data_IF_298893863622
#
_entry.id   IF_298893863622
#
_cell.length_a   1.000
_cell.length_b   1.000
_cell.length_c   1.000
_cell.angle_alpha   90.00
_cell.angle_beta   90.00
_cell.angle_gamma   90.00
#
_symmetry.space_group_name_H-M   'P 1'
#
loop_
_entity.id
_entity.type
_entity.pdbx_description
1 polymer ?
#
# COMPACT_ATOMS: atom_id res chain seq x y z
N UNK A 1 -34.16 -2.99 12.41
CA UNK A 1 -34.32 -2.09 10.69
C UNK A 1 -33.05 -1.02 10.40
N UNK A 2 -33.16 -0.04 12.00
CA UNK A 2 -31.83 0.47 11.69
C UNK A 2 -30.59 0.30 12.14
N UNK A 3 -30.46 -0.89 12.53
CA UNK A 3 -29.56 -1.21 12.80
C UNK A 3 -28.60 -2.24 12.11
N UNK A 4 -29.24 -2.55 11.04
CA UNK A 4 -28.71 -3.31 9.87
C UNK A 4 -28.42 -2.05 8.78
N UNK A 5 -28.59 -1.07 8.24
CA UNK A 5 -28.77 0.41 7.54
C UNK A 5 -27.38 0.69 8.52
N UNK A 6 -27.14 1.22 9.39
CA UNK A 6 -25.90 1.74 10.05
C UNK A 6 -24.88 0.91 10.24
N UNK A 7 -25.10 -0.64 10.59
CA UNK A 7 -23.87 -1.34 10.65
C UNK A 7 -23.00 -1.28 8.73
N UNK A 8 -24.43 -1.57 8.00
CA UNK A 8 -23.75 -1.21 6.12
C UNK A 8 -23.00 0.21 6.16
N UNK A 9 -23.85 1.16 6.86
CA UNK A 9 -23.23 2.76 6.12
C UNK A 9 -21.43 3.17 7.04
N UNK A 10 -21.33 1.95 8.62
CA UNK A 10 -20.21 2.12 8.95
C UNK A 10 -19.05 0.98 8.40
N UNK A 11 -18.98 0.26 7.30
CA UNK A 11 -18.72 -0.75 7.08
C UNK A 11 -18.04 -0.19 5.59
N UNK A 12 -18.87 0.27 4.87
CA UNK A 12 -18.30 1.12 3.56
C UNK A 12 -16.90 2.01 3.98
N UNK A 13 -16.49 2.85 4.56
CA UNK A 13 -15.54 3.76 5.05
C UNK A 13 -14.80 2.82 5.74
N UNK A 14 -15.18 2.03 6.02
CA UNK A 14 -14.10 1.47 7.10
C UNK A 14 -13.28 0.38 5.80
N UNK A 15 -13.61 -0.19 4.88
CA UNK A 15 -13.50 -1.01 3.67
C UNK A 15 -12.65 -0.46 2.63
N UNK A 16 -12.83 1.11 2.25
CA UNK A 16 -12.32 2.11 1.48
C UNK A 16 -11.30 2.52 2.29
N UNK A 17 -11.14 2.93 3.55
CA UNK A 17 -9.67 3.25 3.97
C UNK A 17 -8.51 2.84 3.74
N UNK A 18 -8.95 0.72 4.59
CA UNK A 18 -7.90 0.10 4.29
C UNK A 18 -7.70 -0.16 2.75
N UNK A 19 -8.20 -0.06 1.78
CA UNK A 19 -7.88 -0.40 0.69
C UNK A 19 -6.95 0.75 -0.03
N UNK A 20 -7.13 2.23 0.69
CA UNK A 20 -6.34 3.42 0.40
C UNK A 20 -4.92 3.14 0.85
N UNK A 21 -5.01 2.78 2.19
CA UNK A 21 -3.60 2.53 3.01
C UNK A 21 -2.96 1.44 2.37
N UNK A 22 -3.16 0.23 1.92
CA UNK A 22 -2.65 -0.20 1.40
C UNK A 22 -2.05 -0.32 -0.53
N UNK A 23 -3.25 1.16 -0.96
CA UNK A 23 -3.25 1.42 -2.72
C UNK A 23 -1.66 2.23 -2.13
N UNK A 24 -1.95 3.15 -1.33
CA UNK A 24 -0.62 4.32 -0.70
C UNK A 24 0.68 4.03 -0.71
N UNK A 25 0.80 2.96 -0.25
CA UNK A 25 2.43 2.88 0.11
C UNK A 25 3.14 2.42 -1.38
N UNK A 26 2.91 1.41 -2.47
CA UNK A 26 3.16 1.41 -3.96
C UNK A 26 3.18 2.42 -4.65
N UNK A 27 2.19 3.40 -4.72
CA UNK A 27 2.06 4.56 -5.30
C UNK A 27 2.75 5.56 -4.85
N UNK A 28 3.26 6.14 -3.18
CA UNK A 28 4.12 6.60 -3.11
C UNK A 28 5.92 5.98 -3.45
N UNK A 29 5.55 5.28 -3.60
CA UNK A 29 7.38 4.79 -4.48
C UNK A 29 7.48 4.73 -5.40
N UNK A 30 5.87 4.33 -6.09
CA UNK A 30 6.19 5.16 -7.53
C UNK A 30 5.94 6.56 -8.30
N UNK A 31 5.75 7.29 -7.25
CA UNK A 31 5.64 8.71 -7.05
C UNK A 31 7.48 8.73 -7.12
N UNK A 32 7.56 8.73 -6.36
CA UNK A 32 9.49 8.64 -5.71
C UNK A 32 10.39 8.70 -7.05
N UNK A 33 9.78 7.56 -7.22
CA UNK A 33 10.75 7.18 -8.62
C UNK A 33 10.43 7.52 -10.14
N UNK A 34 9.13 8.09 -10.11
CA UNK A 34 8.60 8.81 -11.55
C UNK A 34 9.12 10.26 -11.47
N UNK A 35 9.91 10.69 -10.49
CA UNK A 35 10.61 12.08 -10.41
C UNK A 35 11.49 12.42 -11.10
N UNK A 36 11.54 13.10 -11.98
CA UNK A 36 13.37 13.02 -12.69
C UNK A 36 14.05 14.13 -11.17
N UNK A 37 14.06 13.41 -10.40
CA UNK A 37 15.20 13.87 -9.35
C UNK A 37 15.98 12.85 -9.06
N UNK A 38 17.22 13.73 -9.40
CA UNK A 38 18.65 12.84 -9.44
C UNK A 38 18.80 11.95 -8.05
N UNK A 39 18.63 10.96 -8.03
CA UNK A 39 18.73 9.76 -6.98
C UNK A 39 20.26 8.95 -7.02
N UNK A 40 21.12 9.43 -5.52
CA UNK A 40 22.02 8.52 -5.20
C UNK A 40 21.78 7.32 -5.94
N UNK A 41 22.87 6.90 -6.99
CA UNK A 41 22.63 5.62 -7.73
C UNK A 41 21.44 5.30 -8.81
N UNK A 42 21.35 6.49 -9.23
CA UNK A 42 20.58 6.61 -11.02
C UNK A 42 21.13 5.81 -12.07
N UNK A 43 22.78 5.99 -11.50
CA UNK A 43 23.44 5.42 -12.99
C UNK A 43 23.63 4.05 -13.04
N UNK A 44 22.90 3.23 -12.21
CA UNK A 44 23.07 1.77 -12.08
C UNK A 44 21.87 1.38 -12.52
N UNK A 45 22.18 0.45 -13.67
CA UNK A 45 20.75 0.06 -14.21
C UNK A 45 19.87 -0.57 -13.17
N UNK A 46 20.60 -1.52 -12.03
CA UNK A 46 19.16 -1.74 -11.58
C UNK A 46 18.92 -1.11 -9.95
N UNK A 47 18.85 0.78 -10.39
CA UNK A 47 18.28 1.84 -9.16
C UNK A 47 17.26 1.46 -9.19
N UNK A 48 16.61 1.23 -10.29
CA UNK A 48 15.04 0.92 -10.04
C UNK A 48 14.12 -0.17 -9.61
N UNK A 49 14.75 -1.48 -10.62
CA UNK A 49 14.08 -2.62 -9.56
C UNK A 49 14.41 -2.75 -8.14
N UNK A 50 15.44 -2.35 -7.79
CA UNK A 50 16.20 -2.98 -6.47
C UNK A 50 14.94 -2.47 -5.41
N UNK A 51 14.54 -1.05 -5.46
CA UNK A 51 14.20 -0.55 -4.46
C UNK A 51 12.07 -1.03 -4.75
N UNK A 52 11.87 -1.04 -5.88
CA UNK A 52 10.78 -1.38 -6.34
C UNK A 52 10.26 -2.87 -6.06
N UNK A 53 11.11 -3.89 -6.11
CA UNK A 53 11.14 -4.77 -5.46
C UNK A 53 10.72 -5.10 -3.72
N UNK A 54 11.49 -3.78 -3.10
CA UNK A 54 11.80 -3.88 -1.91
C UNK A 54 10.36 -3.31 -0.87
N UNK A 55 9.80 -2.13 -2.23
CA UNK A 55 8.32 -1.81 -2.16
C UNK A 55 7.21 -3.05 -2.07
N UNK A 56 7.15 -3.47 -3.16
CA UNK A 56 6.19 -5.10 -3.08
C UNK A 56 6.74 -6.04 -1.92
N UNK A 57 7.59 -6.31 -1.67
CA UNK A 57 7.68 -7.27 -0.39
C UNK A 57 7.42 -6.31 0.73
N UNK A 58 7.50 -5.39 0.94
CA UNK A 58 7.00 -4.28 2.09
C UNK A 58 5.27 -4.67 2.11
N UNK A 59 5.17 -4.19 0.79
CA UNK A 59 3.57 -4.12 0.84
C UNK A 59 3.29 -5.91 1.01
N UNK A 60 3.54 -6.77 0.22
CA UNK A 60 3.10 -7.93 0.49
C UNK A 60 3.36 -8.40 2.19
N UNK A 61 4.19 -7.90 2.66
CA UNK A 61 4.53 -8.30 4.45
C UNK A 61 3.47 -7.52 5.53
N UNK A 62 2.93 -6.27 4.60
CA UNK A 62 1.95 -5.44 5.57
C UNK A 62 0.16 -6.12 4.88
N UNK A 63 0.50 -6.62 3.97
CA UNK A 63 -0.77 -7.39 3.75
C UNK A 63 -1.01 -9.05 4.44
N UNK A 64 0.01 -9.72 4.67
CA UNK A 64 0.10 -10.63 5.20
C UNK A 64 -0.14 -10.39 6.58
N UNK A 65 0.58 -9.34 7.08
CA UNK A 65 0.55 -9.39 8.88
C UNK A 65 -1.05 -8.84 9.29
N UNK A 66 -1.71 -8.06 8.31
CA UNK A 66 -3.16 -7.43 8.46
C UNK A 66 -3.83 -8.58 7.87
N UNK A 67 -4.03 -9.43 7.41
CA UNK A 67 -4.77 -10.60 7.34
C UNK A 67 -4.39 -11.80 8.22
N UNK A 68 -3.24 -12.00 8.90
CA UNK A 68 -2.85 -12.21 10.08
C UNK A 68 -3.32 -12.36 11.40
N UNK A 69 -3.64 -10.86 11.27
CA UNK A 69 -4.60 -9.97 12.59
C UNK A 69 -5.77 -10.22 12.46
N UNK A 70 -6.22 -10.05 11.12
CA UNK A 70 -7.80 -10.23 10.97
C UNK A 70 -8.77 -11.40 10.95
N UNK A 71 -7.80 -12.09 11.15
CA UNK A 71 -7.88 -14.08 11.45
C UNK A 71 -8.08 -14.25 12.79
N UNK A 72 -7.63 -13.28 13.73
CA UNK A 72 -7.62 -13.35 15.27
C UNK A 72 -8.72 -12.50 15.62
#
# INVERSE_FOLDING_TARGET
YASIISNNQNLVPKRLSTLTIFLSIPVLIASIYGMNVPLPFQESTHAFWIPSLISVIILAFAIFYYFRTAKK
#
